data_IF_791476078895
#
_entry.id   IF_791476078895
#
_cell.length_a   1.000
_cell.length_b   1.000
_cell.length_c   1.000
_cell.angle_alpha   90.00
_cell.angle_beta   90.00
_cell.angle_gamma   90.00
#
_symmetry.space_group_name_H-M   'P 1'
#
loop_
_entity.id
_entity.type
_entity.pdbx_description
1 polymer ?
#
# COMPACT_ATOMS: atom_id res chain seq x y z
N UNK A 1 -18.99 71.91 0.10
CA UNK A 1 -19.98 70.93 0.94
C UNK A 1 -20.33 69.95 0.65
N UNK A 2 -19.65 68.79 1.47
CA UNK A 2 -20.21 67.60 0.98
C UNK A 2 -19.01 67.19 2.66
N UNK A 3 -19.16 67.32 3.58
CA UNK A 3 -18.40 67.15 5.31
C UNK A 3 -19.54 66.39 6.00
N UNK A 4 -20.73 67.28 5.80
CA UNK A 4 -21.83 66.76 6.67
C UNK A 4 -22.12 65.10 6.49
N UNK A 5 -22.47 64.43 5.12
CA UNK A 5 -22.81 63.44 5.15
C UNK A 5 -21.72 61.98 5.30
N UNK A 6 -20.20 62.69 4.94
CA UNK A 6 -19.14 61.38 5.35
C UNK A 6 -19.64 61.09 6.61
N UNK A 7 -19.67 61.92 7.90
CA UNK A 7 -19.99 61.53 9.34
C UNK A 7 -21.27 60.85 9.06
N UNK A 8 -22.07 61.07 8.67
CA UNK A 8 -22.87 60.17 8.81
C UNK A 8 -23.65 59.14 8.29
N UNK A 9 -22.68 58.79 7.47
CA UNK A 9 -22.51 57.33 6.36
C UNK A 9 -21.65 56.29 6.48
N UNK A 10 -20.58 56.70 7.21
CA UNK A 10 -19.86 56.28 8.08
C UNK A 10 -19.05 54.99 6.67
N UNK A 11 -18.01 55.57 6.62
CA UNK A 11 -16.67 55.37 5.45
C UNK A 11 -16.57 53.54 5.75
N UNK A 12 -17.30 52.49 5.08
CA UNK A 12 -16.76 51.20 5.25
C UNK A 12 -15.48 50.92 4.77
N UNK A 13 -14.70 50.49 6.29
CA UNK A 13 -12.95 50.84 6.24
C UNK A 13 -12.91 49.38 5.00
N UNK A 14 -12.30 50.49 3.68
CA UNK A 14 -11.73 49.22 2.52
C UNK A 14 -11.19 48.13 3.13
N UNK A 15 -11.41 46.86 2.79
CA UNK A 15 -10.62 46.23 3.75
C UNK A 15 -9.15 46.24 2.73
N UNK A 16 -7.96 46.34 3.06
CA UNK A 16 -7.05 46.52 2.76
C UNK A 16 -6.45 45.22 2.13
N UNK A 17 -6.26 44.99 0.67
CA UNK A 17 -5.69 43.39 0.15
C UNK A 17 -4.30 43.20 1.05
N UNK A 18 -4.51 42.00 1.13
CA UNK A 18 -3.76 41.10 2.18
C UNK A 18 -2.40 41.44 0.81
N UNK A 19 -1.21 42.18 1.44
CA UNK A 19 0.23 42.30 0.99
C UNK A 19 0.35 40.76 0.23
N UNK A 20 1.26 41.57 -1.08
CA UNK A 20 1.81 40.83 -2.18
C UNK A 20 2.96 39.54 -0.99
N UNK A 21 3.35 40.05 -0.02
CA UNK A 21 4.39 39.05 0.98
C UNK A 21 3.19 37.89 1.48
N UNK A 22 2.44 38.46 1.93
CA UNK A 22 1.34 37.34 2.53
C UNK A 22 1.26 36.02 1.10
N UNK A 23 0.84 36.77 0.16
CA UNK A 23 0.50 35.83 -1.11
C UNK A 23 2.00 34.76 -1.07
N UNK A 24 2.77 35.87 -1.43
CA UNK A 24 4.39 34.73 -1.41
C UNK A 24 4.53 33.80 -0.69
N UNK A 25 4.09 33.87 0.91
CA UNK A 25 4.33 33.11 1.99
C UNK A 25 3.26 32.22 1.84
N UNK A 26 2.32 32.08 1.59
CA UNK A 26 1.10 31.06 1.47
C UNK A 26 1.20 30.42 0.62
N UNK A 27 2.39 30.86 -1.01
CA UNK A 27 2.55 29.95 -1.89
C UNK A 27 3.67 29.01 -1.72
N UNK A 28 4.96 29.78 -1.09
CA UNK A 28 5.98 29.11 -0.54
C UNK A 28 5.52 27.80 0.74
N UNK A 29 4.92 27.99 1.61
CA UNK A 29 4.19 27.26 2.82
C UNK A 29 3.01 25.84 1.75
N UNK A 30 2.39 25.97 1.06
CA UNK A 30 1.99 25.05 0.17
C UNK A 30 2.79 24.37 -1.11
N UNK A 31 4.16 25.12 -1.34
CA UNK A 31 4.85 23.89 -2.15
C UNK A 31 5.56 22.91 -0.98
N UNK A 32 6.28 23.70 0.07
CA UNK A 32 7.04 23.23 1.04
C UNK A 32 5.71 21.48 1.59
N UNK A 33 4.56 22.32 2.19
CA UNK A 33 3.67 20.79 1.98
C UNK A 33 3.72 19.72 1.12
N UNK A 34 3.55 20.33 -0.27
CA UNK A 34 3.44 19.54 -1.46
C UNK A 34 4.72 18.55 -1.26
N UNK A 35 6.01 19.04 -1.27
CA UNK A 35 7.33 18.22 -1.15
C UNK A 35 7.25 17.23 -0.11
N UNK A 36 7.03 17.47 0.79
CA UNK A 36 6.38 17.02 2.22
C UNK A 36 5.40 15.96 1.80
N UNK A 37 4.42 16.07 1.26
CA UNK A 37 3.41 14.70 1.18
C UNK A 37 4.02 13.94 -0.09
N UNK A 38 4.94 14.19 -0.86
CA UNK A 38 4.91 13.70 -2.21
C UNK A 38 6.36 12.82 -1.45
N UNK A 39 6.77 13.35 -0.84
CA UNK A 39 8.04 12.28 -0.04
C UNK A 39 7.18 11.56 0.77
N UNK A 40 6.29 11.67 1.70
CA UNK A 40 5.80 10.72 2.81
C UNK A 40 4.97 9.02 1.55
N UNK A 41 3.89 10.21 0.40
CA UNK A 41 3.36 9.38 -0.20
C UNK A 41 4.42 8.04 -1.17
N UNK A 42 5.26 8.64 -1.43
CA UNK A 42 6.79 7.34 -2.13
C UNK A 42 7.26 6.82 -1.00
N UNK A 43 7.53 7.24 0.49
CA UNK A 43 8.00 6.32 1.40
C UNK A 43 6.87 5.46 1.73
N UNK A 44 5.96 5.44 1.61
CA UNK A 44 4.56 4.67 1.57
C UNK A 44 4.62 3.65 0.84
N UNK A 45 5.01 4.11 -0.84
CA UNK A 45 4.82 3.19 -0.83
C UNK A 45 6.46 2.58 -1.70
N UNK A 46 7.16 2.29 -0.14
CA UNK A 46 8.50 1.39 -0.02
C UNK A 46 8.37 0.20 -0.08
N UNK A 47 7.37 -0.43 0.44
CA UNK A 47 6.97 -1.64 0.35
C UNK A 47 7.26 -2.09 -1.08
N UNK A 48 8.11 -2.52 -1.43
CA UNK A 48 8.63 -3.59 -2.53
C UNK A 48 7.75 -4.70 -2.38
N UNK A 49 6.44 -4.77 -2.24
CA UNK A 49 5.56 -5.79 -2.57
C UNK A 49 6.14 -6.61 -4.09
N UNK A 50 7.17 -7.84 -3.69
CA UNK A 50 7.30 -8.51 -4.99
C UNK A 50 6.23 -8.55 -6.00
N UNK A 51 6.24 -8.49 -7.06
CA UNK A 51 4.95 -9.29 -8.09
C UNK A 51 4.76 -10.34 -7.70
N UNK A 52 4.08 -10.75 -7.04
CA UNK A 52 3.10 -11.90 -7.11
C UNK A 52 2.12 -12.45 -8.25
N UNK A 53 2.04 -13.22 -8.78
CA UNK A 53 1.11 -13.73 -10.30
C UNK A 53 0.82 -15.03 -9.50
N UNK A 54 -0.51 -15.01 -8.88
CA UNK A 54 -1.55 -15.89 -8.80
C UNK A 54 -1.62 -16.95 -9.59
N UNK A 55 -1.12 -18.23 -9.29
CA UNK A 55 -1.31 -19.09 -10.69
C UNK A 55 -2.58 -19.92 -10.62
N UNK A 56 -3.01 -20.21 -9.84
CA UNK A 56 -4.26 -21.24 -9.21
C UNK A 56 -4.61 -21.58 -7.67
N UNK A 57 -5.83 -22.14 -7.16
CA UNK A 57 -6.02 -22.17 -5.91
C UNK A 57 -7.09 -23.36 -6.14
N UNK A 58 -6.13 -24.52 -4.96
CA UNK A 58 -7.25 -25.92 -5.13
C UNK A 58 -7.69 -26.25 -4.04
N UNK A 59 -9.38 -26.29 -3.87
CA UNK A 59 -9.72 -25.83 -2.52
C UNK A 59 -9.85 -27.98 -2.31
N UNK A 60 -8.90 -28.45 -1.55
CA UNK A 60 -9.06 -29.55 -1.22
C UNK A 60 -9.98 -30.02 -0.02
N UNK A 61 -10.46 -29.70 0.91
CA UNK A 61 -11.75 -29.61 1.76
C UNK A 61 -11.96 -28.18 2.63
N UNK A 62 -13.00 -28.69 3.22
CA UNK A 62 -13.87 -27.37 4.31
C UNK A 62 -12.51 -26.89 4.93
N UNK A 63 -11.60 -27.98 5.48
CA UNK A 63 -10.47 -27.26 6.57
C UNK A 63 -8.85 -27.40 5.44
N UNK A 64 -8.98 -27.41 4.41
CA UNK A 64 -7.53 -27.45 4.18
C UNK A 64 -7.64 -26.99 2.28
N UNK A 65 -6.31 -26.18 2.18
CA UNK A 65 -6.75 -25.32 0.49
C UNK A 65 -5.17 -25.60 0.32
N UNK A 66 -5.06 -25.97 -0.96
CA UNK A 66 -3.80 -26.09 -1.35
C UNK A 66 -3.50 -24.75 -2.66
N UNK A 67 -2.21 -23.92 -2.30
CA UNK A 67 -2.14 -23.17 -2.92
C UNK A 67 -0.55 -23.24 -3.98
N UNK A 68 -0.93 -23.16 -5.02
CA UNK A 68 -0.11 -23.01 -6.14
C UNK A 68 0.78 -21.67 -6.48
N UNK A 69 1.20 -21.20 -6.20
CA UNK A 69 1.80 -19.66 -6.21
C UNK A 69 3.36 -19.76 -7.03
N UNK A 70 3.62 -19.12 -8.13
CA UNK A 70 4.69 -18.29 -8.63
C UNK A 70 5.47 -17.22 -7.39
N UNK A 71 6.53 -17.06 -6.96
CA UNK A 71 7.36 -15.98 -6.50
C UNK A 71 9.01 -15.72 -7.24
N UNK A 72 8.66 -14.09 -8.02
CA UNK A 72 9.86 -14.32 -8.63
C UNK A 72 10.75 -13.53 -7.53
N UNK A 73 12.10 -13.95 -7.56
CA UNK A 73 12.77 -13.81 -6.47
C UNK A 73 14.34 -14.26 -6.93
N UNK A 74 15.33 -13.31 -6.40
CA UNK A 74 17.04 -14.00 -6.82
C UNK A 74 17.59 -15.26 -5.98
N UNK A 75 17.43 -15.84 -6.94
CA UNK A 75 17.95 -17.44 -6.50
C UNK A 75 18.87 -17.84 -5.40
N UNK A 76 19.92 -16.63 -5.12
CA UNK A 76 20.43 -16.53 -4.16
C UNK A 76 20.37 -16.01 -2.86
N UNK A 77 18.91 -15.42 -2.58
CA UNK A 77 18.11 -14.47 -1.46
C UNK A 77 16.79 -15.76 -0.73
N UNK A 78 17.08 -15.58 0.52
CA UNK A 78 15.75 -16.56 1.09
C UNK A 78 14.51 -15.31 0.69
N UNK A 79 13.65 -15.94 0.67
CA UNK A 79 12.29 -14.74 0.93
C UNK A 79 11.46 -15.99 1.91
N UNK A 80 10.58 -14.95 2.63
CA UNK A 80 9.12 -15.45 3.61
C UNK A 80 7.78 -14.86 2.87
N UNK A 81 7.47 -15.75 2.38
CA UNK A 81 5.64 -15.20 1.94
C UNK A 81 4.94 -15.27 2.71
N UNK A 82 3.60 -14.86 3.25
CA UNK A 82 2.42 -14.69 4.07
C UNK A 82 1.45 -14.81 3.14
N UNK A 83 0.82 -16.51 2.97
CA UNK A 83 -0.22 -16.50 2.84
C UNK A 83 -1.43 -16.58 3.59
N UNK A 84 -2.37 -15.95 3.06
CA UNK A 84 -4.26 -16.16 3.98
C UNK A 84 -4.89 -16.63 2.72
N UNK A 85 -5.86 -17.61 3.54
CA UNK A 85 -7.10 -17.82 2.87
C UNK A 85 -8.07 -17.20 3.38
N UNK A 86 -8.86 -17.06 2.70
CA UNK A 86 -10.38 -15.66 2.89
C UNK A 86 -11.46 -16.20 2.45
N UNK A 87 -12.41 -16.15 2.83
CA UNK A 87 -13.80 -17.03 3.00
C UNK A 87 -14.61 -16.25 1.75
N UNK A 88 -16.22 -16.38 1.66
CA UNK A 88 -16.67 -15.96 0.46
C UNK A 88 -17.33 -14.33 1.05
N UNK A 89 -16.86 -13.86 2.29
CA UNK A 89 -17.32 -12.32 2.92
C UNK A 89 -16.13 -12.13 2.58
N UNK A 90 -14.98 -12.66 2.34
CA UNK A 90 -13.61 -11.89 1.93
C UNK A 90 -12.95 -11.67 3.74
N UNK A 91 -13.38 -12.67 4.52
CA UNK A 91 -12.47 -12.67 6.03
C UNK A 91 -11.57 -13.69 5.75
N UNK A 92 -10.43 -13.57 6.41
CA UNK A 92 -9.18 -13.84 6.75
C UNK A 92 -9.73 -15.55 7.47
N UNK A 93 -9.57 -16.25 7.30
CA UNK A 93 -10.02 -18.23 8.07
C UNK A 93 -8.36 -19.00 8.01
N UNK A 94 -7.48 -18.57 7.57
CA UNK A 94 -6.43 -19.75 7.91
C UNK A 94 -5.39 -18.63 7.44
N UNK A 95 -3.98 -18.54 7.91
CA UNK A 95 -2.66 -17.87 7.91
C UNK A 95 -1.47 -18.72 7.75
N UNK A 96 -0.68 -18.72 7.14
CA UNK A 96 0.81 -19.84 6.93
C UNK A 96 1.69 -18.94 5.99
N UNK A 97 3.11 -18.71 7.07
CA UNK A 97 4.26 -18.46 6.18
C UNK A 97 4.73 -19.37 5.57
N UNK A 98 5.16 -19.18 4.77
CA UNK A 98 5.89 -20.06 3.60
C UNK A 98 7.67 -19.48 2.96
N UNK A 99 8.28 -20.33 3.88
CA UNK A 99 9.86 -20.05 3.82
C UNK A 99 10.35 -20.41 2.20
N UNK A 100 10.62 -19.55 1.54
CA UNK A 100 11.57 -20.27 -0.10
C UNK A 100 12.84 -20.33 0.12
N UNK A 101 13.88 -21.46 0.78
CA UNK A 101 15.28 -21.29 0.41
C UNK A 101 15.83 -21.17 -0.50
N UNK A 102 16.80 -20.57 -0.72
CA UNK A 102 17.81 -20.20 -1.56
C UNK A 102 18.13 -21.70 -2.85
N UNK A 103 17.86 -21.40 -3.89
CA UNK A 103 17.81 -23.05 -4.65
C UNK A 103 19.60 -22.25 -5.53
N UNK A 104 20.21 -23.63 -5.40
CA UNK A 104 21.40 -23.23 -6.01
C UNK A 104 21.82 -23.67 -7.88
N UNK A 105 19.82 -23.52 -8.19
CA UNK A 105 19.63 -23.57 -9.46
C UNK A 105 19.72 -22.39 -10.18
N UNK A 106 20.75 -21.69 -10.61
CA UNK A 106 20.96 -20.34 -11.15
C UNK A 106 20.35 -19.38 -11.77
N UNK A 107 19.03 -20.83 -12.43
CA UNK A 107 18.46 -20.37 -14.10
C UNK A 107 17.21 -19.86 -14.14
N UNK A 108 16.48 -19.67 -12.90
CA UNK A 108 15.09 -19.52 -12.95
C UNK A 108 14.94 -18.69 -11.45
N UNK A 109 14.49 -17.37 -11.84
CA UNK A 109 14.01 -16.65 -10.96
C UNK A 109 12.73 -16.65 -10.68
N UNK A 110 12.19 -17.38 -10.78
CA UNK A 110 10.64 -17.57 -10.67
C UNK A 110 10.50 -19.34 -10.05
N UNK A 111 10.28 -19.26 -9.17
CA UNK A 111 9.81 -20.39 -7.81
C UNK A 111 8.79 -20.93 -7.82
N UNK A 112 8.07 -22.05 -8.73
CA UNK A 112 6.50 -22.50 -8.06
C UNK A 112 6.52 -23.21 -6.82
N UNK A 113 5.69 -23.09 -6.22
CA UNK A 113 5.68 -24.03 -4.75
C UNK A 113 4.13 -24.18 -4.45
N UNK A 114 3.92 -25.16 -3.82
CA UNK A 114 2.38 -25.91 -4.05
C UNK A 114 2.94 -25.83 -2.65
N UNK A 115 1.63 -25.45 -1.67
CA UNK A 115 1.78 -25.69 0.07
C UNK A 115 0.00 -25.45 0.20
N UNK A 116 0.13 -26.84 1.45
CA UNK A 116 -1.06 -26.89 1.65
C UNK A 116 -1.00 -26.18 2.88
N UNK A 117 -2.46 -25.59 3.22
CA UNK A 117 -2.89 -25.09 4.17
C UNK A 117 -4.26 -24.99 4.84
N UNK A 118 -3.70 -25.39 6.28
CA UNK A 118 -5.27 -25.44 7.18
C UNK A 118 -5.74 -24.37 7.20
N UNK A 119 -7.48 -24.39 7.53
CA UNK A 119 -8.23 -23.19 7.69
C UNK A 119 -9.30 -23.82 8.70
N UNK A 120 -9.52 -22.60 9.41
CA UNK A 120 -10.61 -23.33 10.73
C UNK A 120 -12.37 -22.99 10.07
N UNK A 121 -12.48 -22.70 8.58
CA UNK A 121 -13.47 -22.56 7.81
C UNK A 121 -13.62 -22.91 6.41
N UNK A 122 -14.58 -22.63 5.62
CA UNK A 122 -14.30 -22.48 4.36
C UNK A 122 -14.04 -21.54 3.73
N UNK A 123 -13.11 -22.11 3.15
CA UNK A 123 -11.93 -21.04 2.27
C UNK A 123 -12.41 -21.10 0.90
N UNK A 124 -13.14 -19.79 -0.16
CA UNK A 124 -13.34 -19.62 -0.99
C UNK A 124 -12.11 -19.01 -1.72
N UNK A 125 -11.48 -18.29 -1.39
CA UNK A 125 -10.24 -18.01 -1.88
C UNK A 125 -9.36 -18.00 -0.76
N UNK A 126 -7.75 -17.96 -1.81
CA UNK A 126 -6.50 -18.20 -1.23
C UNK A 126 -5.68 -16.83 -1.86
N UNK A 127 -4.67 -16.43 -1.21
CA UNK A 127 -3.96 -15.21 -2.00
C UNK A 127 -2.42 -14.80 -1.09
N UNK A 128 -1.81 -14.75 -1.66
CA UNK A 128 -0.31 -14.29 -1.23
C UNK A 128 -0.55 -12.52 -0.67
N UNK A 129 -0.43 -12.63 0.62
CA UNK A 129 -0.65 -11.25 1.41
C UNK A 129 0.53 -10.28 1.26
N UNK A 130 2.01 -10.52 1.21
CA UNK A 130 3.38 -10.36 1.24
C UNK A 130 4.15 -11.12 1.43
N UNK A 131 5.64 -10.97 0.68
CA UNK A 131 6.75 -11.48 1.00
C UNK A 131 7.89 -10.29 1.15
N UNK A 132 8.93 -10.76 2.04
CA UNK A 132 9.97 -10.04 2.29
C UNK A 132 11.10 -11.07 2.13
N UNK A 133 12.35 -10.90 1.92
CA UNK A 133 13.56 -11.29 1.64
C UNK A 133 14.14 -11.36 3.04
N UNK A 134 14.64 -12.55 3.50
CA UNK A 134 14.96 -11.90 4.97
C UNK A 134 16.61 -12.81 4.40
N UNK A 135 17.65 -11.79 4.69
CA UNK A 135 18.55 -11.72 4.27
C UNK A 135 19.70 -12.62 5.01
#
# INVERSE_FOLDING_TARGET
MSTALDSRYGRQKQRKPLSTRFWVAVAALAAVLAIAFVWWATSSESAATPEFKDIGHEIISDDEVSLTFQVVKDPEVTAVCAVKALDSNRAPVGWKEVTLESSDSSDSRVTQLTENIKVLGPATAVTVDSCWSTE
#
